data_IF_944553411305
#
_entry.id   IF_944553411305
#
_cell.length_a   1.000
_cell.length_b   1.000
_cell.length_c   1.000
_cell.angle_alpha   90.00
_cell.angle_beta   90.00
_cell.angle_gamma   90.00
#
_symmetry.space_group_name_H-M   'P 1'
#
loop_
_entity.id
_entity.type
_entity.pdbx_description
1 polymer ?
#
# COMPACT_ATOMS: atom_id res chain seq x y z
N UNK A 1 5.94 3.44 20.99
CA UNK A 1 6.43 4.32 19.95
C UNK A 1 5.75 3.74 18.55
N UNK A 2 5.39 4.25 17.92
CA UNK A 2 4.61 3.67 15.99
C UNK A 2 5.79 3.96 15.65
N UNK A 3 5.95 2.57 14.85
CA UNK A 3 7.11 2.01 14.17
C UNK A 3 6.95 2.25 12.74
N UNK A 4 5.32 2.03 12.22
CA UNK A 4 4.88 2.15 10.64
C UNK A 4 3.47 2.87 11.06
N UNK A 5 3.50 4.08 10.12
CA UNK A 5 2.07 4.67 9.79
C UNK A 5 1.46 4.91 8.87
N UNK A 6 0.44 4.46 8.68
CA UNK A 6 -0.06 4.54 6.90
C UNK A 6 -1.51 5.26 7.45
N UNK A 7 -1.56 5.96 6.46
CA UNK A 7 -3.00 7.17 6.22
C UNK A 7 -3.53 6.58 5.11
N UNK A 8 -4.30 6.56 4.51
CA UNK A 8 -5.48 7.19 3.50
C UNK A 8 -4.43 6.37 2.18
N UNK A 9 -4.33 5.07 2.37
CA UNK A 9 -3.58 4.37 1.14
C UNK A 9 -4.79 3.97 0.48
N UNK A 10 -4.68 4.21 -1.00
CA UNK A 10 -5.50 4.17 -2.18
C UNK A 10 -4.69 3.84 -3.32
N UNK A 11 -5.15 2.48 -3.57
CA UNK A 11 -4.62 2.11 -5.20
C UNK A 11 -5.70 1.02 -5.71
N UNK A 12 -5.63 1.44 -7.01
CA UNK A 12 -6.25 1.47 -8.11
C UNK A 12 -5.35 0.68 -9.34
N UNK A 13 -6.34 -0.31 -9.95
CA UNK A 13 -5.78 -0.75 -10.88
C UNK A 13 -6.37 -0.58 -12.70
N UNK A 14 -6.28 -0.29 -13.49
CA UNK A 14 -7.00 -0.30 -14.95
C UNK A 14 -6.81 -1.82 -15.54
N UNK A 15 -8.02 -2.65 -15.57
CA UNK A 15 -8.10 -3.91 -16.16
C UNK A 15 -8.78 -3.70 -17.68
N UNK A 16 -8.41 -4.67 -18.30
CA UNK A 16 -9.21 -5.01 -19.20
C UNK A 16 -9.93 -6.14 -19.31
N UNK A 17 -11.41 -5.92 -19.54
CA UNK A 17 -12.28 -6.32 -20.10
C UNK A 17 -12.99 -6.98 -21.49
N UNK A 18 -13.97 -8.02 -21.57
CA UNK A 18 -14.08 -8.34 -23.05
C UNK A 18 -15.42 -7.20 -23.43
N UNK A 19 -15.84 -6.04 -22.39
CA UNK A 19 -16.78 -5.45 -22.78
C UNK A 19 -16.17 -3.92 -22.66
N UNK A 20 -14.80 -3.89 -22.54
CA UNK A 20 -14.01 -2.57 -22.60
C UNK A 20 -12.66 -2.19 -21.32
N UNK A 21 -12.62 -1.46 -21.00
CA UNK A 21 -11.63 -1.26 -19.95
C UNK A 21 -12.23 -0.64 -18.16
N UNK A 22 -11.74 -1.31 -17.56
CA UNK A 22 -12.25 -0.92 -16.17
C UNK A 22 -11.06 -0.47 -14.79
N UNK A 23 -11.86 -0.15 -14.02
CA UNK A 23 -10.90 -0.06 -12.94
C UNK A 23 -11.27 -0.92 -11.79
N UNK A 24 -10.88 -1.50 -11.40
CA UNK A 24 -10.39 -1.80 -9.58
C UNK A 24 -10.14 -1.47 -8.55
N UNK A 25 -10.75 -0.99 -7.93
CA UNK A 25 -10.32 -0.54 -6.88
C UNK A 25 -9.96 -1.33 -5.49
N UNK A 26 -8.52 -1.63 -5.07
CA UNK A 26 -7.92 -2.98 -4.63
C UNK A 26 -7.43 -3.05 -2.94
N UNK A 27 -7.54 -0.97 -2.90
CA UNK A 27 -7.20 -0.47 -1.72
C UNK A 27 -8.10 0.17 -1.53
N UNK A 28 -8.41 0.53 -0.66
CA UNK A 28 -9.77 2.26 -0.70
C UNK A 28 -9.47 2.67 0.93
N UNK A 29 -8.55 3.94 0.74
CA UNK A 29 -8.43 4.60 2.14
C UNK A 29 -8.42 3.67 3.08
N UNK A 30 -7.35 3.35 3.37
CA UNK A 30 -6.76 2.47 4.42
C UNK A 30 -5.63 3.15 5.54
N UNK A 31 -6.23 2.72 6.12
CA UNK A 31 -5.24 3.68 7.64
C UNK A 31 -5.14 2.53 8.50
N UNK A 32 -3.98 2.72 9.08
CA UNK A 32 -3.23 1.56 10.18
C UNK A 32 -2.15 2.59 10.97
N UNK A 33 -1.61 1.50 12.19
CA UNK A 33 -0.65 1.91 12.76
C UNK A 33 -0.18 0.43 13.14
N UNK A 34 1.47 0.19 12.95
CA UNK A 34 2.60 -0.50 13.90
C UNK A 34 2.99 -0.10 14.97
N UNK A 35 3.23 -0.55 16.18
CA UNK A 35 4.08 -0.41 17.10
C UNK A 35 5.40 -0.92 16.99
N UNK A 36 6.41 -0.50 17.49
CA UNK A 36 7.80 -0.97 17.81
C UNK A 36 7.34 -2.77 19.03
N UNK A 37 8.15 -3.44 18.46
CA UNK A 37 7.35 -4.86 18.99
C UNK A 37 6.63 -5.47 18.66
N UNK A 38 5.31 -5.10 18.09
CA UNK A 38 4.39 -5.46 17.52
C UNK A 38 4.36 -6.52 16.59
N UNK A 39 3.55 -7.49 16.35
CA UNK A 39 3.02 -8.06 15.05
C UNK A 39 1.49 -7.67 14.24
N UNK A 40 1.10 -6.93 13.54
CA UNK A 40 -0.55 -7.13 12.87
C UNK A 40 -0.64 -8.04 11.81
N UNK A 41 -1.21 -8.59 12.05
CA UNK A 41 -2.02 -9.68 11.13
C UNK A 41 -2.96 -9.05 10.34
N UNK A 42 -2.95 -8.34 8.57
CA UNK A 42 -3.65 -8.42 8.04
C UNK A 42 -4.40 -9.65 6.98
N UNK A 43 -5.31 -9.94 7.59
CA UNK A 43 -6.69 -11.33 6.95
C UNK A 43 -7.66 -10.69 6.24
N UNK A 44 -7.69 -11.93 5.58
CA UNK A 44 -9.14 -11.55 4.63
C UNK A 44 -9.22 -12.63 3.66
N UNK A 45 -10.34 -12.69 2.68
CA UNK A 45 -10.49 -14.13 1.66
C UNK A 45 -9.70 -13.17 0.59
N UNK A 46 -9.39 -13.87 -0.65
CA UNK A 46 -8.41 -14.00 -1.60
C UNK A 46 -8.91 -12.70 -2.74
N UNK A 47 -8.49 -11.93 -2.85
CA UNK A 47 -9.18 -10.41 -3.68
C UNK A 47 -8.56 -9.53 -2.67
N UNK A 48 -9.20 -9.20 -1.34
CA UNK A 48 -9.20 -8.38 -0.47
C UNK A 48 -8.38 -7.49 -0.33
N UNK A 49 -7.54 -7.14 -1.22
CA UNK A 49 -6.92 -6.17 -1.24
C UNK A 49 -4.86 -6.37 -0.52
N UNK A 50 -4.92 -7.45 0.70
CA UNK A 50 -3.73 -7.93 1.25
C UNK A 50 -2.30 -7.48 0.93
N UNK A 51 -2.36 -8.54 -0.83
CA UNK A 51 -1.06 -8.22 -1.16
C UNK A 51 -0.70 -6.83 -1.87
N UNK A 52 -1.43 -6.43 -2.01
CA UNK A 52 -1.38 -4.83 -3.24
C UNK A 52 -0.85 -4.01 -1.58
N UNK A 53 -1.76 -4.17 -0.36
CA UNK A 53 -1.23 -3.12 1.10
C UNK A 53 0.36 -3.35 0.71
N UNK A 54 0.36 -4.80 0.97
CA UNK A 54 2.31 -5.39 1.14
C UNK A 54 3.29 -4.79 0.03
N UNK A 55 2.57 -5.08 -0.78
CA UNK A 55 3.43 -4.80 -2.84
C UNK A 55 3.86 -2.92 -2.19
N UNK A 56 2.67 -2.13 -2.00
CA UNK A 56 2.62 -0.54 -1.81
C UNK A 56 3.50 -0.35 -0.99
N UNK A 57 3.57 -0.92 0.18
CA UNK A 57 4.57 -0.71 2.00
C UNK A 57 6.20 -1.11 1.30
N UNK A 58 6.35 -1.63 0.38
CA UNK A 58 7.71 -2.35 0.15
C UNK A 58 7.82 -1.87 -1.68
N UNK A 59 7.11 -0.52 -1.51
CA UNK A 59 7.46 0.65 -3.02
C UNK A 59 7.58 -0.94 -4.62
N UNK A 60 6.57 -1.43 -4.55
CA UNK A 60 6.47 -2.50 -5.21
C UNK A 60 5.38 -2.09 -6.23
N UNK A 61 4.34 -1.00 -5.63
CA UNK A 61 3.34 -1.15 -6.25
C UNK A 61 3.26 0.82 -6.22
N UNK A 62 3.06 1.48 -6.89
CA UNK A 62 2.69 2.80 -6.71
C UNK A 62 1.02 3.35 -6.24
N UNK A 63 1.15 3.84 -5.12
CA UNK A 63 -0.32 4.33 -4.66
C UNK A 63 -1.30 5.30 -5.72
N UNK A 64 -2.56 5.47 -5.61
CA UNK A 64 -3.03 6.78 -6.02
C UNK A 64 -2.55 7.76 -5.33
N UNK A 65 -3.28 7.12 -4.13
CA UNK A 65 -2.85 8.56 -2.88
C UNK A 65 -2.83 7.68 -1.47
N UNK A 66 -2.52 8.31 -0.65
CA UNK A 66 -2.20 7.98 0.95
C UNK A 66 -0.74 8.45 1.14
N UNK A 67 -0.47 8.01 2.30
CA UNK A 67 1.24 8.34 3.03
C UNK A 67 1.30 7.03 3.88
N UNK A 68 2.89 6.99 4.03
CA UNK A 68 2.72 5.87 5.09
C UNK A 68 4.76 6.05 5.10
N UNK A 69 5.03 5.96 6.61
CA UNK A 69 6.48 6.35 6.94
C UNK A 69 6.83 5.32 7.93
N UNK A 70 7.89 5.08 7.84
CA UNK A 70 8.47 4.22 8.81
C UNK A 70 9.53 4.68 9.37
N UNK A 71 9.52 4.81 10.74
CA UNK A 71 10.39 5.29 11.86
C UNK A 71 10.47 7.26 11.45
N UNK A 72 9.70 7.74 10.84
CA UNK A 72 9.64 8.73 10.35
C UNK A 72 10.07 9.12 8.91
N UNK A 73 10.44 7.83 8.09
CA UNK A 73 10.92 8.12 7.05
C UNK A 73 10.05 7.64 5.88
N UNK A 74 9.51 8.68 5.14
CA UNK A 74 8.64 8.32 3.78
C UNK A 74 9.43 7.19 3.27
N UNK A 75 7.93 5.97 2.80
CA UNK A 75 8.66 4.59 2.23
C UNK A 75 7.98 4.54 0.78
N UNK A 76 7.02 6.07 0.27
CA UNK A 76 6.09 5.78 -0.88
C UNK A 76 6.69 6.73 -1.79
N UNK A 77 7.42 7.45 -1.60
CA UNK A 77 8.32 8.44 -2.55
C UNK A 77 9.68 8.19 -2.24
N UNK A 78 10.13 7.85 -1.57
CA UNK A 78 11.62 7.07 -1.88
C UNK A 78 12.01 7.08 -3.42
N UNK A 79 12.78 7.95 -3.79
CA UNK A 79 13.44 8.25 -4.56
C UNK A 79 14.81 7.27 -5.12
N UNK A 80 14.06 6.11 -5.74
CA UNK A 80 15.11 4.89 -5.61
C UNK A 80 16.66 5.72 -6.04
N UNK A 81 17.65 5.71 -5.25
CA UNK A 81 18.59 5.64 -5.98
C UNK A 81 19.34 4.84 -7.57
N UNK A 82 19.40 5.90 -8.49
CA UNK A 82 19.88 4.88 -9.99
C UNK A 82 21.28 4.41 -9.23
N UNK A 83 20.94 3.17 -8.68
CA UNK A 83 21.96 2.21 -8.51
C UNK A 83 21.67 1.20 -8.67
N UNK A 84 21.65 0.91 -10.02
CA UNK A 84 22.57 -0.21 -10.82
C UNK A 84 22.21 -0.08 -12.46
#
# INVERSE_FOLDING_TARGET
ETLLQVDGLDVRFAVSTPVGRSTVHAVNDVSFQIRRGTTLGLVGESGSGKSTVAATLTGLVKPDSGSATLAGDDVLHVKGSAAK
#
